data_IF_809657174846
#
_entry.id   IF_809657174846
#
_cell.length_a   1.000
_cell.length_b   1.000
_cell.length_c   1.000
_cell.angle_alpha   90.00
_cell.angle_beta   90.00
_cell.angle_gamma   90.00
#
_symmetry.space_group_name_H-M   'P 1'
#
loop_
_entity.id
_entity.type
_entity.pdbx_description
1 polymer ?
#
# COMPACT_ATOMS: atom_id res chain seq x y z
N UNK A 1 -17.72 -12.24 20.16
CA UNK A 1 -17.07 -13.32 20.11
C UNK A 1 -16.82 -13.58 21.95
N UNK A 2 -16.90 -14.06 22.11
CA UNK A 2 -16.85 -15.17 23.58
C UNK A 2 -15.52 -15.68 23.72
N UNK A 3 -14.52 -14.40 24.91
CA UNK A 3 -13.08 -14.82 25.31
C UNK A 3 -12.56 -16.67 25.19
N UNK A 4 -13.95 -17.45 24.95
CA UNK A 4 -13.32 -18.68 25.89
C UNK A 4 -13.04 -19.61 24.57
N UNK A 5 -13.12 -19.52 23.31
CA UNK A 5 -12.90 -20.64 22.55
C UNK A 5 -12.00 -19.66 21.09
N UNK A 6 -10.89 -19.04 21.43
CA UNK A 6 -9.69 -18.60 20.20
C UNK A 6 -8.74 -20.17 20.22
N UNK A 7 -9.45 -20.91 18.70
CA UNK A 7 -8.19 -21.96 18.78
C UNK A 7 -6.79 -21.36 18.74
N UNK A 8 -5.96 -22.78 18.98
CA UNK A 8 -4.88 -22.28 18.55
C UNK A 8 -4.51 -21.91 17.09
N UNK A 9 -4.86 -22.57 16.63
CA UNK A 9 -4.75 -21.77 14.25
C UNK A 9 -4.96 -20.15 14.72
N UNK A 10 -6.07 -19.70 15.29
CA UNK A 10 -6.30 -18.37 15.69
C UNK A 10 -5.10 -17.08 16.13
N UNK A 11 -5.01 -17.87 16.78
CA UNK A 11 -3.68 -17.41 17.37
C UNK A 11 -2.73 -17.54 16.75
N UNK A 12 -2.38 -18.44 16.29
CA UNK A 12 -0.99 -18.52 15.51
C UNK A 12 -0.88 -18.03 14.19
N UNK A 13 -2.06 -17.62 13.40
CA UNK A 13 -2.25 -16.95 12.36
C UNK A 13 -2.12 -15.24 12.52
N UNK A 14 -2.76 -15.15 14.01
CA UNK A 14 -2.67 -13.55 14.23
C UNK A 14 -0.90 -13.15 14.50
N UNK A 15 -0.59 -14.18 15.28
CA UNK A 15 0.98 -13.82 15.07
C UNK A 15 1.53 -13.70 13.70
N UNK A 16 1.47 -14.46 12.87
CA UNK A 16 2.19 -14.42 11.73
C UNK A 16 1.47 -13.18 10.99
N UNK A 17 0.34 -12.91 10.66
CA UNK A 17 -0.12 -11.03 9.77
C UNK A 17 0.69 -10.20 10.65
N UNK A 18 0.91 -10.20 12.10
CA UNK A 18 1.42 -8.95 12.87
C UNK A 18 3.37 -9.21 12.36
N UNK A 19 3.66 -10.13 12.50
CA UNK A 19 4.71 -10.34 11.63
C UNK A 19 5.16 -10.03 10.01
N UNK A 20 4.23 -10.48 9.24
CA UNK A 20 4.03 -9.92 8.03
C UNK A 20 3.60 -8.34 7.55
N UNK A 21 2.62 -8.09 8.75
CA UNK A 21 2.41 -6.57 8.65
C UNK A 21 3.94 -5.62 8.96
N UNK A 22 4.50 -5.77 10.23
CA UNK A 22 5.80 -5.32 10.85
C UNK A 22 6.68 -5.13 9.42
N UNK A 23 6.96 -6.52 8.92
CA UNK A 23 8.04 -6.81 7.90
C UNK A 23 7.55 -5.76 6.43
N UNK A 24 6.56 -5.87 6.03
CA UNK A 24 6.04 -5.38 4.96
C UNK A 24 5.76 -3.75 4.99
N UNK A 25 5.72 -3.09 6.50
CA UNK A 25 6.00 -1.46 6.63
C UNK A 25 7.58 -1.30 6.73
N UNK A 26 8.06 -1.84 7.16
CA UNK A 26 9.52 -1.81 7.29
C UNK A 26 10.17 -1.66 5.92
N UNK A 27 9.82 -2.64 5.14
CA UNK A 27 10.49 -2.99 3.42
C UNK A 27 9.42 -1.90 3.04
N UNK A 28 8.61 -1.21 2.83
CA UNK A 28 8.00 -0.39 2.64
C UNK A 28 8.37 1.11 2.48
N UNK A 29 8.65 0.91 3.78
CA UNK A 29 9.76 2.84 4.04
C UNK A 29 10.72 2.69 3.55
N UNK A 30 11.31 1.92 3.62
CA UNK A 30 12.51 1.30 2.78
C UNK A 30 12.57 1.19 1.77
N UNK A 31 11.88 1.62 0.68
CA UNK A 31 11.46 2.20 -0.63
C UNK A 31 11.37 3.28 -0.68
N UNK A 32 10.31 3.66 -0.27
CA UNK A 32 9.72 5.05 -0.40
C UNK A 32 10.66 6.31 0.16
N UNK A 33 11.15 6.32 1.56
CA UNK A 33 12.09 6.84 1.62
C UNK A 33 13.52 7.02 0.82
N UNK A 34 13.58 5.85 0.26
CA UNK A 34 15.00 5.88 -0.51
C UNK A 34 15.09 6.81 -1.28
N UNK A 35 16.04 7.82 -1.95
CA UNK A 35 16.26 8.39 -2.64
C UNK A 35 16.72 7.61 -4.03
N UNK A 36 17.41 6.34 -4.36
CA UNK A 36 17.75 5.44 -5.22
C UNK A 36 16.92 4.48 -4.90
N UNK A 37 17.90 3.60 -5.90
CA UNK A 37 17.87 2.14 -6.42
C UNK A 37 18.49 1.68 -5.45
N UNK A 38 18.05 0.21 -4.63
CA UNK A 38 18.82 -0.73 -3.94
C UNK A 38 19.71 -1.29 -4.66
N UNK A 39 21.44 -1.56 -4.45
CA UNK A 39 22.31 -1.98 -5.19
C UNK A 39 22.08 -3.54 -5.64
N UNK A 40 20.94 -4.23 -5.53
CA UNK A 40 20.73 -5.45 -6.26
C UNK A 40 19.70 -5.37 -7.53
N UNK A 41 19.06 -4.18 -7.44
CA UNK A 41 18.31 -3.31 -8.61
C UNK A 41 19.30 -2.91 -9.78
N UNK A 42 20.83 -2.59 -9.50
CA UNK A 42 21.71 -2.12 -10.36
C UNK A 42 22.48 -3.08 -10.97
N UNK A 43 22.53 -4.71 -9.89
CA UNK A 43 22.90 -5.98 -10.21
C UNK A 43 22.54 -6.18 -11.40
N UNK A 44 20.92 -6.64 -10.87
CA UNK A 44 19.50 -7.33 -12.45
C UNK A 44 20.01 -6.28 -13.25
N UNK A 45 20.21 -5.13 -13.06
CA UNK A 45 20.11 -4.49 -14.68
C UNK A 45 21.55 -4.35 -15.48
N UNK A 46 22.68 -4.98 -14.56
CA UNK A 46 23.71 -4.92 -14.90
C UNK A 46 24.17 -3.54 -15.70
N UNK A 47 23.98 -2.66 -14.67
CA UNK A 47 24.55 -1.34 -15.57
C UNK A 47 24.57 -0.88 -13.98
N UNK A 48 25.72 0.10 -13.88
CA UNK A 48 26.06 1.03 -12.82
C UNK A 48 24.84 2.30 -12.73
N UNK A 49 25.04 3.28 -11.60
CA UNK A 49 24.27 4.34 -11.67
C UNK A 49 24.37 5.15 -12.98
N UNK A 50 25.95 5.71 -13.61
CA UNK A 50 26.31 5.88 -14.22
C UNK A 50 25.72 6.16 -16.19
N UNK A 51 25.57 4.69 -15.95
CA UNK A 51 25.43 4.14 -17.09
C UNK A 51 23.50 3.87 -17.34
N UNK A 52 22.77 4.66 -16.24
CA UNK A 52 20.84 4.65 -16.77
C UNK A 52 21.04 6.47 -16.78
N UNK A 53 20.16 6.49 -18.00
CA UNK A 53 20.00 7.85 -18.38
C UNK A 53 18.94 8.46 -17.01
N UNK A 54 19.02 9.73 -16.54
CA UNK A 54 18.65 10.18 -15.88
C UNK A 54 16.62 9.87 -15.90
N UNK A 55 16.49 9.86 -16.89
CA UNK A 55 14.26 9.85 -16.84
C UNK A 55 14.46 8.40 -16.36
N UNK A 56 15.39 7.50 -17.15
CA UNK A 56 14.98 5.90 -16.49
C UNK A 56 14.96 5.88 -15.25
N UNK A 57 16.14 6.70 -14.55
CA UNK A 57 16.43 6.22 -13.18
C UNK A 57 15.52 6.68 -12.50
N UNK A 58 15.21 8.10 -13.13
CA UNK A 58 13.41 8.90 -12.03
C UNK A 58 12.34 8.18 -12.12
N UNK A 59 12.22 7.32 -13.44
CA UNK A 59 10.92 6.39 -13.70
C UNK A 59 11.17 5.42 -12.70
N UNK A 60 12.42 4.40 -12.33
CA UNK A 60 12.60 3.40 -11.84
C UNK A 60 12.47 3.64 -9.96
N UNK A 61 13.16 4.68 -9.61
CA UNK A 61 12.87 4.99 -8.81
C UNK A 61 11.47 5.25 -8.31
N UNK A 62 10.77 6.00 -9.00
CA UNK A 62 9.27 6.35 -8.46
C UNK A 62 8.14 4.95 -8.40
N UNK A 63 8.66 3.80 -9.79
CA UNK A 63 8.03 2.94 -9.64
C UNK A 63 8.23 2.13 -8.26
N UNK A 64 10.11 1.89 -7.69
CA UNK A 64 10.14 1.60 -6.41
C UNK A 64 9.78 2.40 -5.29
N UNK A 65 9.00 3.52 -5.52
CA UNK A 65 8.58 4.19 -4.90
C UNK A 65 7.13 3.64 -4.23
N UNK A 66 6.41 3.41 -5.67
CA UNK A 66 5.24 3.30 -5.57
C UNK A 66 5.14 1.52 -4.75
N UNK A 67 5.89 0.81 -5.31
CA UNK A 67 5.79 -0.74 -4.79
C UNK A 67 6.00 -0.62 -2.92
N UNK A 68 6.75 0.26 -2.57
CA UNK A 68 7.26 0.83 -1.42
C UNK A 68 5.59 1.03 -0.18
N UNK A 69 5.07 1.64 -1.16
CA UNK A 69 3.66 2.63 -0.81
C UNK A 69 2.47 1.38 -0.70
N UNK A 70 2.43 0.49 -1.73
CA UNK A 70 1.56 -0.63 -1.89
C UNK A 70 2.08 -1.92 -0.63
N UNK A 71 3.65 -1.81 0.06
CA UNK A 71 3.45 -3.00 1.18
C UNK A 71 3.41 -1.82 2.04
N UNK A 72 3.51 -0.72 2.06
CA UNK A 72 3.15 -0.36 3.78
C UNK A 72 1.58 -0.67 3.88
N UNK A 73 0.65 -0.04 2.27
CA UNK A 73 -0.59 -0.17 2.84
C UNK A 73 -1.15 -1.58 3.24
N UNK A 74 -0.35 -2.96 2.59
CA UNK A 74 -0.72 -4.26 2.68
C UNK A 74 -0.54 -4.63 4.37
N UNK A 75 0.54 -3.84 4.43
CA UNK A 75 1.12 -4.09 6.27
C UNK A 75 0.16 -3.17 6.78
N UNK A 76 -0.28 -2.14 7.11
CA UNK A 76 -1.11 -1.40 7.47
C UNK A 76 -2.25 -2.39 7.54
N UNK A 77 -3.21 -2.83 6.49
CA UNK A 77 -4.34 -3.69 6.18
C UNK A 77 -4.39 -4.74 6.83
N UNK A 78 -2.96 -5.73 6.80
CA UNK A 78 -2.92 -6.75 7.78
C UNK A 78 -2.86 -6.57 9.29
N UNK A 79 -2.38 -5.28 9.96
CA UNK A 79 -2.24 -4.67 11.40
C UNK A 79 -3.48 -4.90 11.49
N UNK A 80 -4.29 -3.92 10.60
CA UNK A 80 -5.85 -3.86 11.07
C UNK A 80 -6.73 -4.59 10.90
N UNK A 81 -6.64 -5.87 10.04
CA UNK A 81 -7.63 -7.09 10.32
C UNK A 81 -7.11 -7.99 11.08
N UNK A 82 -5.76 -7.79 12.00
CA UNK A 82 -5.63 -8.14 13.00
C UNK A 82 -6.34 -7.87 14.28
N UNK A 83 -5.88 -6.63 14.44
CA UNK A 83 -6.61 -6.10 15.02
C UNK A 83 -7.76 -6.40 15.42
N UNK A 84 -9.22 -6.21 14.54
CA UNK A 84 -10.43 -6.48 14.30
C UNK A 84 -10.55 -7.95 14.21
N UNK A 85 -9.71 -9.00 13.76
CA UNK A 85 -10.18 -10.22 14.02
C UNK A 85 -11.12 -10.64 15.19
N UNK A 86 -12.39 -11.08 15.08
CA UNK A 86 -13.11 -11.26 15.70
C UNK A 86 -14.24 -10.05 16.59
N UNK A 87 -14.55 -8.93 15.96
CA UNK A 87 -15.38 -7.98 15.74
C UNK A 87 -15.90 -7.51 14.73
N UNK A 88 -17.32 -7.97 14.66
CA UNK A 88 -18.53 -7.83 13.67
C UNK A 88 -18.89 -6.57 13.23
N UNK A 89 -18.50 -5.81 11.80
CA UNK A 89 -19.15 -4.52 11.15
C UNK A 89 -18.50 -3.38 10.82
N UNK A 90 -17.08 -3.36 11.49
CA UNK A 90 -16.85 -2.08 10.94
C UNK A 90 -15.03 -1.70 10.57
N UNK A 91 -14.76 -3.19 9.87
CA UNK A 91 -13.36 -3.03 9.72
C UNK A 91 -13.24 -2.96 8.18
N UNK A 92 -13.86 -3.62 7.09
CA UNK A 92 -13.81 -3.73 5.73
C UNK A 92 -13.38 -2.36 5.26
N UNK A 93 -14.13 -1.55 5.58
CA UNK A 93 -13.78 -0.08 5.04
C UNK A 93 -12.89 0.86 5.01
N UNK A 94 -12.31 0.63 6.41
CA UNK A 94 -11.20 1.19 7.20
C UNK A 94 -9.86 0.09 6.46
N UNK A 95 -10.01 -1.07 6.24
CA UNK A 95 -9.12 -2.11 5.34
C UNK A 95 -9.31 -1.37 3.96
N UNK A 96 -10.37 -1.31 3.49
CA UNK A 96 -9.89 -0.88 2.14
C UNK A 96 -9.57 0.41 1.82
N UNK A 97 -10.13 1.81 3.07
CA UNK A 97 -9.03 3.02 2.78
C UNK A 97 -7.54 2.84 3.69
N UNK A 98 -7.21 1.92 3.89
CA UNK A 98 -6.18 2.07 4.19
C UNK A 98 -4.84 0.92 3.11
N UNK A 99 -5.47 -0.05 2.32
CA UNK A 99 -4.86 -0.38 0.98
C UNK A 99 -4.86 0.62 -0.24
N UNK A 100 -5.82 1.63 -0.16
CA UNK A 100 -5.77 2.56 -1.28
C UNK A 100 -5.36 3.63 -0.85
N UNK A 101 -5.15 4.41 0.23
CA UNK A 101 -4.77 5.57 0.15
C UNK A 101 -3.19 5.88 -0.02
N UNK A 102 -2.52 5.30 0.04
CA UNK A 102 -0.88 5.35 0.60
C UNK A 102 -0.26 5.14 -0.71
N UNK A 103 -0.79 4.36 -1.65
CA UNK A 103 -0.56 3.87 -3.26
C UNK A 103 -1.22 5.45 -3.94
N UNK A 104 -2.51 5.59 -3.84
CA UNK A 104 -3.02 6.13 -4.75
C UNK A 104 -2.18 7.82 -4.23
N UNK A 105 -1.66 8.37 -3.26
CA UNK A 105 -0.88 9.56 -2.51
C UNK A 105 0.36 9.36 -3.33
N UNK A 106 1.06 8.31 -3.48
CA UNK A 106 2.43 8.28 -4.00
C UNK A 106 2.54 8.23 -5.39
N UNK A 107 1.45 7.44 -6.26
CA UNK A 107 1.15 7.61 -7.26
C UNK A 107 0.93 9.11 -7.73
N UNK A 108 0.49 10.12 -6.96
CA UNK A 108 0.27 11.34 -7.36
C UNK A 108 1.20 11.95 -7.45
N UNK A 109 1.88 11.96 -6.25
CA UNK A 109 3.21 12.58 -5.88
C UNK A 109 4.04 12.26 -6.95
N UNK A 110 3.91 10.91 -7.68
CA UNK A 110 5.25 10.42 -8.84
C UNK A 110 4.83 11.16 -10.12
N UNK A 111 3.06 11.67 -10.12
CA UNK A 111 2.70 11.80 -11.58
C UNK A 111 3.15 13.58 -11.79
N UNK A 112 2.82 14.33 -10.14
CA UNK A 112 3.40 15.71 -10.32
C UNK A 112 5.05 15.98 -10.39
N UNK A 113 5.74 14.93 -10.33
CA UNK A 113 7.02 15.29 -9.68
C UNK A 113 8.00 14.30 -11.00
N UNK A 114 7.21 14.04 -12.15
CA UNK A 114 7.65 13.29 -13.33
C UNK A 114 7.04 14.79 -14.58
N UNK A 115 6.03 15.41 -13.97
CA UNK A 115 5.74 16.37 -14.78
C UNK A 115 4.71 15.38 -16.06
N UNK A 116 4.78 13.85 -16.44
CA UNK A 116 4.19 13.79 -17.59
C UNK A 116 2.50 13.18 -17.04
N UNK A 117 1.88 13.53 -18.03
CA UNK A 117 0.67 13.42 -17.49
C UNK A 117 0.10 11.38 -18.12
N UNK A 118 0.56 11.14 -17.16
CA UNK A 118 -0.67 9.96 -16.80
C UNK A 118 -2.03 10.20 -17.16
N UNK A 119 -3.20 9.83 -18.07
CA UNK A 119 -4.29 10.30 -18.34
C UNK A 119 -4.78 10.61 -17.02
N UNK A 120 -5.41 11.72 -17.36
CA UNK A 120 -5.90 12.62 -16.12
C UNK A 120 -7.25 11.47 -15.34
N UNK A 121 -7.79 11.30 -16.49
CA UNK A 121 -8.87 10.57 -16.53
C UNK A 121 -8.33 9.37 -15.79
N UNK A 122 -7.47 8.50 -15.69
CA UNK A 122 -7.40 7.10 -14.62
C UNK A 122 -6.94 7.40 -13.52
N UNK A 123 -6.17 8.79 -13.01
CA UNK A 123 -6.17 9.23 -11.85
C UNK A 123 -8.04 9.68 -11.29
N UNK A 124 -8.58 10.42 -12.43
CA UNK A 124 -9.88 11.00 -11.33
C UNK A 124 -10.85 9.55 -11.73
N UNK A 125 -10.70 8.59 -13.14
CA UNK A 125 -11.42 7.19 -12.60
C UNK A 125 -11.66 6.84 -11.14
N UNK A 126 -9.96 6.15 -10.65
CA UNK A 126 -9.56 5.77 -9.55
C UNK A 126 -10.30 6.36 -7.98
N UNK A 127 -10.41 7.87 -8.05
CA UNK A 127 -10.67 8.46 -7.32
C UNK A 127 -12.30 8.63 -7.29
N UNK A 128 -13.07 8.82 -8.37
CA UNK A 128 -14.27 8.27 -8.42
C UNK A 128 -14.97 6.86 -8.39
N UNK A 129 -13.92 6.32 -8.65
CA UNK A 129 -14.88 4.50 -7.92
C UNK A 129 -14.54 4.59 -6.41
N UNK A 130 -13.32 5.38 -5.69
CA UNK A 130 -13.09 5.41 -4.11
C UNK A 130 -14.07 6.29 -3.93
N UNK A 131 -15.11 7.52 -4.05
CA UNK A 131 -15.31 8.10 -4.07
C UNK A 131 -17.05 7.94 -3.72
N UNK A 132 -16.92 6.86 -5.10
CA UNK A 132 -18.60 5.74 -5.03
C UNK A 132 -18.55 5.06 -4.08
N UNK A 133 -17.44 4.22 -3.80
CA UNK A 133 -17.54 2.93 -3.22
C UNK A 133 -18.18 3.97 -1.18
N UNK A 134 -17.03 5.12 -1.13
CA UNK A 134 -17.45 5.77 0.06
C UNK A 134 -18.80 6.41 0.09
N UNK A 135 -19.43 6.74 -0.66
CA UNK A 135 -20.76 7.27 -0.87
C UNK A 135 -22.18 5.82 -0.76
N UNK A 136 -21.96 4.72 -1.34
CA UNK A 136 -22.96 3.58 -1.09
C UNK A 136 -22.39 2.98 0.57
N UNK A 137 -21.43 3.11 0.84
CA UNK A 137 -21.17 2.78 1.99
C UNK A 137 -22.04 3.93 3.08
N UNK A 138 -21.89 5.10 3.37
CA UNK A 138 -22.75 6.42 4.07
C UNK A 138 -23.76 6.06 3.50
N UNK A 139 -24.79 5.49 2.43
CA UNK A 139 -26.13 5.01 2.20
C UNK A 139 -26.53 3.99 2.89
N UNK A 140 -25.62 2.97 2.74
CA UNK A 140 -26.18 1.79 3.74
C UNK A 140 -25.60 1.44 5.48
N UNK A 141 -24.87 2.72 5.51
CA UNK A 141 -24.54 2.63 7.09
C UNK A 141 -25.74 3.35 7.84
N UNK A 142 -26.82 3.95 6.77
CA UNK A 142 -28.04 4.55 7.68
C UNK A 142 -29.30 4.02 7.91
N UNK A 143 -28.95 2.56 7.18
CA UNK A 143 -30.43 1.88 7.84
C UNK A 143 -29.85 0.80 9.12
#
# INVERSE_FOLDING_TARGET
MNKKQETGLLKSARVLFYIISVLSIIAGLNYVLRGDLMPYHYDYLGKSKAEIDTRTLTLLISAARLIGSMMISLGATFALLTWNMGKTGSGLLTVMTVLAIPPLAVSFYVVVSIGELIPQALVGALILFFISGLLILCKNNKK
#
